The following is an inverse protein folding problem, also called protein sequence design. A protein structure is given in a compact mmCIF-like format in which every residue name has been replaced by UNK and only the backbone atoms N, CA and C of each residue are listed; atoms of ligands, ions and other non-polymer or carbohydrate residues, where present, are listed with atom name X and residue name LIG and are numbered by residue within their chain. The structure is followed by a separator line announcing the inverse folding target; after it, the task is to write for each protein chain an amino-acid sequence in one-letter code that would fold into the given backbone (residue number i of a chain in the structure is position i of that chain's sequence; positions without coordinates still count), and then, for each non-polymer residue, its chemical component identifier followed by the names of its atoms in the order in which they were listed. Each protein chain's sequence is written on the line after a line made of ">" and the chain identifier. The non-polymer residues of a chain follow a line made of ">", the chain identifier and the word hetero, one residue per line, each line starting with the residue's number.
data_IF_949825413598
#
_entry.id   IF_949825413598
#
_cell.length_a   1.000
_cell.length_b   1.000
_cell.length_c   1.000
_cell.angle_alpha   90.00
_cell.angle_beta   90.00
_cell.angle_gamma   90.00
#
_symmetry.space_group_name_H-M   'P 1'
#
loop_
_entity.id
_entity.type
_entity.pdbx_description
1 polymer ?
#
# COMPACT_ATOMS: atom_id res chain seq x y z
N UNK A 1 -23.32 2.86 9.81
CA UNK A 1 -22.29 2.30 9.62
C UNK A 1 -21.61 1.46 9.05
N UNK A 2 -21.76 1.79 7.78
CA UNK A 2 -21.03 0.69 7.22
C UNK A 2 -19.52 0.45 7.52
N UNK A 3 -19.42 -1.33 7.45
CA UNK A 3 -18.02 -1.22 7.59
C UNK A 3 -17.30 -1.48 6.50
N UNK A 4 -16.43 -0.59 6.36
CA UNK A 4 -15.15 -0.51 5.50
C UNK A 4 -14.37 -1.53 5.73
N UNK A 5 -14.19 -2.79 4.10
CA UNK A 5 -13.52 -3.29 3.83
C UNK A 5 -12.00 -3.04 3.35
N UNK A 6 -11.19 -3.48 4.43
CA UNK A 6 -10.17 -3.04 4.39
C UNK A 6 -9.31 -4.17 3.00
N UNK A 7 -9.81 -5.35 3.18
CA UNK A 7 -9.58 -6.48 2.08
C UNK A 7 -9.97 -6.46 0.44
N UNK A 8 -10.74 -4.74 0.61
CA UNK A 8 -11.40 -4.90 -0.94
C UNK A 8 -10.51 -4.20 -2.18
N UNK A 9 -10.32 -5.19 -2.90
CA UNK A 9 -9.30 -4.65 -3.86
C UNK A 9 -10.33 -4.53 -5.22
N UNK A 10 -10.42 -3.39 -6.03
CA UNK A 10 -11.23 -3.34 -7.18
C UNK A 10 -10.23 -2.21 -8.49
N UNK A 11 -10.69 -2.93 -9.67
CA UNK A 11 -10.12 -1.65 -10.40
C UNK A 11 -11.16 -1.26 -11.36
N UNK A 12 -11.12 0.11 -11.53
CA UNK A 12 -11.67 0.83 -12.18
C UNK A 12 -11.19 0.70 -13.35
N UNK A 13 -12.41 0.50 -14.62
CA UNK A 13 -11.93 0.14 -16.53
C UNK A 13 -12.81 1.10 -17.39
N UNK A 14 -11.29 1.09 -18.14
CA UNK A 14 -12.25 2.17 -19.32
C UNK A 14 -11.03 1.62 -20.35
N UNK A 15 -11.90 0.76 -21.84
CA UNK A 15 -11.62 0.20 -22.81
C UNK A 15 -12.51 0.74 -24.06
N UNK A 16 -11.52 0.76 -25.36
CA UNK A 16 -11.99 1.34 -26.40
C UNK A 16 -10.96 1.72 -27.75
N UNK A 17 -11.12 2.46 -28.63
CA UNK A 17 -9.89 3.10 -29.53
C UNK A 17 -9.39 4.44 -29.28
N UNK A 18 -8.87 4.57 -29.55
CA UNK A 18 -8.38 5.65 -29.97
C UNK A 18 -6.97 5.66 -30.77
N UNK A 19 -7.15 7.02 -31.88
CA UNK A 19 -6.63 6.87 -32.90
C UNK A 19 -5.33 7.96 -32.95
N UNK A 20 -5.31 8.79 -32.00
CA UNK A 20 -4.39 10.10 -31.91
C UNK A 20 -2.64 9.57 -31.46
N UNK A 21 -1.94 10.65 -31.47
CA UNK A 21 -0.43 10.29 -31.65
C UNK A 21 -0.39 9.61 -30.24
N UNK A 22 0.64 8.87 -29.48
CA UNK A 22 1.22 8.30 -28.60
C UNK A 22 1.53 9.54 -27.61
N UNK A 23 1.99 10.66 -28.24
CA UNK A 23 2.01 12.41 -27.33
C UNK A 23 0.80 12.45 -27.04
N UNK A 24 -0.61 12.41 -28.16
CA UNK A 24 -1.70 13.47 -27.70
C UNK A 24 -1.43 12.22 -26.60
N UNK A 25 -2.12 10.88 -26.91
CA UNK A 25 -2.71 9.81 -25.68
C UNK A 25 -1.87 9.91 -24.02
N UNK A 26 -0.25 10.17 -24.14
CA UNK A 26 -0.08 10.39 -23.00
C UNK A 26 -0.57 11.78 -22.36
N UNK A 27 -0.57 12.62 -23.21
CA UNK A 27 -0.78 14.07 -22.63
C UNK A 27 -2.37 14.05 -22.05
N UNK A 28 -3.01 13.26 -21.98
CA UNK A 28 -4.95 13.29 -21.37
C UNK A 28 -4.09 12.89 -20.25
N UNK A 29 -3.55 12.19 -19.74
CA UNK A 29 -2.45 11.70 -18.06
C UNK A 29 -1.67 12.81 -17.45
N UNK A 30 -1.30 13.42 -18.37
CA UNK A 30 0.22 14.00 -17.63
C UNK A 30 -0.31 14.98 -16.64
N UNK A 31 -0.01 15.61 -15.67
CA UNK A 31 0.12 16.42 -14.55
C UNK A 31 0.22 17.65 -14.98
N UNK A 32 -0.96 18.63 -15.08
CA UNK A 32 -0.51 20.05 -15.50
C UNK A 32 0.42 20.45 -14.23
N UNK A 33 1.73 21.34 -14.90
CA UNK A 33 2.83 21.59 -14.40
C UNK A 33 1.96 23.13 -13.92
N UNK A 34 2.68 23.36 -12.62
CA UNK A 34 2.11 24.63 -12.25
C UNK A 34 0.98 24.75 -11.76
N UNK A 35 -0.12 23.77 -11.19
CA UNK A 35 -1.23 24.20 -10.78
C UNK A 35 -0.97 24.59 -9.22
N UNK A 36 -1.52 25.41 -8.56
CA UNK A 36 -1.57 26.14 -7.15
C UNK A 36 -1.68 25.05 -5.91
N UNK A 37 -1.01 25.19 -5.06
CA UNK A 37 -1.60 23.78 -4.07
C UNK A 37 -2.94 24.00 -3.40
N UNK A 38 -3.38 25.27 -3.72
CA UNK A 38 -5.27 25.19 -3.49
C UNK A 38 -5.98 25.33 -4.67
N UNK A 39 -5.30 24.73 -5.67
CA UNK A 39 -6.40 25.22 -6.36
C UNK A 39 -7.57 23.92 -6.90
N UNK A 40 -9.38 24.18 -6.77
CA UNK A 40 -10.45 23.46 -7.17
C UNK A 40 -10.33 23.46 -8.62
N UNK A 41 -8.78 23.39 -9.29
CA UNK A 41 -9.00 22.99 -10.83
C UNK A 41 -8.35 21.09 -10.69
N UNK A 42 -9.14 20.17 -11.79
CA UNK A 42 -8.30 18.81 -11.63
C UNK A 42 -7.03 19.27 -12.72
N UNK A 43 -5.90 18.54 -12.02
CA UNK A 43 -4.51 18.23 -12.12
C UNK A 43 -4.57 17.66 -13.52
N UNK A 44 -5.19 16.89 -14.53
CA UNK A 44 -4.96 16.58 -16.05
C UNK A 44 -6.15 16.39 -16.64
N UNK A 45 -6.25 16.37 -17.41
CA UNK A 45 -7.82 16.15 -18.28
C UNK A 45 -8.48 14.80 -17.97
N UNK A 46 -7.55 13.55 -18.09
CA UNK A 46 -8.25 12.71 -17.27
C UNK A 46 -9.19 12.74 -15.82
N UNK A 47 -8.90 13.63 -14.94
CA UNK A 47 -9.01 14.02 -13.50
C UNK A 47 -10.43 15.04 -13.94
N UNK A 48 -10.14 15.73 -15.18
CA UNK A 48 -11.34 16.81 -15.11
C UNK A 48 -12.41 15.80 -15.85
N UNK A 49 -12.21 14.76 -16.60
CA UNK A 49 -13.29 13.69 -17.26
C UNK A 49 -13.92 12.58 -16.33
N UNK A 50 -13.34 12.47 -15.17
CA UNK A 50 -13.78 11.78 -14.11
C UNK A 50 -14.24 11.92 -12.74
N UNK A 51 -14.13 13.64 -12.75
CA UNK A 51 -14.53 14.33 -12.05
C UNK A 51 -13.86 14.18 -10.46
N UNK A 52 -12.51 14.31 -10.76
CA UNK A 52 -11.68 14.25 -9.21
C UNK A 52 -10.58 15.39 -9.44
N UNK A 53 -10.52 15.65 -8.38
CA UNK A 53 -9.00 16.86 -8.65
C UNK A 53 -7.31 16.46 -8.94
N UNK A 54 -6.90 15.25 -8.41
CA UNK A 54 -6.35 14.39 -8.47
C UNK A 54 -6.16 12.74 -8.48
N UNK A 55 -5.52 11.99 -8.74
CA UNK A 55 -4.90 10.80 -9.05
C UNK A 55 -3.98 10.32 -8.59
N UNK A 56 -3.39 9.05 -8.35
CA UNK A 56 -2.23 8.83 -7.75
C UNK A 56 -1.93 8.00 -9.37
N UNK A 57 -0.70 8.49 -10.25
CA UNK A 57 0.08 7.70 -11.31
C UNK A 57 0.58 6.80 -10.76
N UNK A 58 0.81 6.05 -10.14
CA UNK A 58 1.19 4.95 -9.34
C UNK A 58 0.30 3.33 -9.18
N UNK A 59 -1.01 4.34 -9.03
CA UNK A 59 -2.19 3.30 -9.21
C UNK A 59 -2.86 3.15 -11.06
N UNK A 60 -2.41 4.04 -11.77
CA UNK A 60 -2.93 3.94 -13.11
C UNK A 60 -2.01 3.01 -14.23
N UNK A 61 -2.45 1.94 -14.33
CA UNK A 61 -2.10 1.18 -15.43
C UNK A 61 -2.71 1.17 -17.14
N UNK A 62 -1.40 1.38 -17.64
CA UNK A 62 -2.03 1.64 -19.10
C UNK A 62 -1.12 1.07 -20.11
N UNK A 63 -1.78 -0.35 -20.10
CA UNK A 63 -0.64 -1.02 -21.14
C UNK A 63 -0.75 -0.17 -22.78
N UNK A 64 0.66 -0.53 -23.56
CA UNK A 64 0.79 0.49 -24.79
C UNK A 64 -0.48 -0.14 -25.45
N UNK A 65 -1.07 0.86 -26.37
CA UNK A 65 -1.90 0.68 -27.42
C UNK A 65 -0.96 -0.24 -28.13
N UNK A 66 -2.55 -0.68 -29.38
CA UNK A 66 -1.97 -1.43 -30.51
C UNK A 66 -1.94 -0.28 -31.51
N UNK A 67 -1.36 -0.69 -32.82
CA UNK A 67 -1.58 -0.25 -33.88
C UNK A 67 -2.99 -0.36 -34.76
N UNK A 68 -3.46 -1.17 -34.35
CA UNK A 68 -4.47 -1.45 -34.80
C UNK A 68 -6.06 -2.25 -34.26
N UNK A 69 -7.19 -1.97 -33.97
CA UNK A 69 -8.32 -2.92 -32.93
C UNK A 69 -8.09 -4.23 -33.51
N UNK A 70 -8.19 -5.26 -31.97
CA UNK A 70 -8.33 -6.43 -31.98
C UNK A 70 -9.71 -6.63 -31.37
N UNK A 71 -10.34 -7.62 -31.39
CA UNK A 71 -11.15 -8.65 -31.19
C UNK A 71 -11.25 -8.12 -29.12
N UNK A 72 -11.97 -7.56 -28.65
CA UNK A 72 -12.79 -7.77 -27.62
C UNK A 72 -11.94 -8.20 -26.45
N UNK A 73 -11.90 -9.98 -26.91
CA UNK A 73 -11.82 -10.84 -25.73
C UNK A 73 -9.96 -11.19 -25.93
N UNK A 74 -9.39 -10.64 -26.72
CA UNK A 74 -8.30 -10.74 -26.31
C UNK A 74 -7.93 -9.48 -25.58
N UNK A 75 -8.30 -8.37 -25.81
CA UNK A 75 -8.14 -7.23 -24.96
C UNK A 75 -8.39 -7.49 -23.47
N UNK A 76 -9.78 -8.20 -23.38
CA UNK A 76 -9.71 -8.42 -22.32
C UNK A 76 -9.09 -9.41 -21.13
N UNK A 77 -8.23 -10.25 -21.82
CA UNK A 77 -7.06 -11.19 -21.36
C UNK A 77 -6.00 -10.84 -21.14
N UNK A 78 -5.74 -9.66 -21.44
CA UNK A 78 -4.29 -8.81 -21.11
C UNK A 78 -4.83 -8.17 -19.75
N UNK A 79 -6.49 -8.00 -19.58
CA UNK A 79 -6.88 -7.02 -18.07
C UNK A 79 -6.19 -8.16 -16.91
N UNK A 80 -5.49 -7.28 -15.56
CA UNK A 80 -5.15 -8.14 -14.45
C UNK A 80 -6.15 -8.22 -13.97
N UNK A 81 -7.41 -8.68 -13.89
CA UNK A 81 -8.87 -8.55 -12.73
C UNK A 81 -8.70 -10.21 -12.18
N UNK A 82 -9.61 -10.25 -11.39
CA UNK A 82 -10.13 -11.93 -11.07
C UNK A 82 -10.71 -12.12 -12.17
N UNK A 83 -10.00 -14.11 -12.42
CA UNK A 83 -10.93 -14.26 -13.48
C UNK A 83 -12.22 -14.73 -14.09
N UNK A 84 -12.99 -14.73 -12.31
CA UNK A 84 -14.48 -14.61 -12.60
C UNK A 84 -15.00 -13.36 -13.02
N UNK A 85 -14.45 -12.36 -12.94
CA UNK A 85 -15.16 -10.89 -13.91
C UNK A 85 -14.77 -10.42 -14.85
N UNK A 86 -13.96 -11.18 -15.80
CA UNK A 86 -13.80 -10.97 -17.20
C UNK A 86 -14.88 -11.32 -17.92
N UNK A 87 -16.00 -12.56 -17.80
CA UNK A 87 -16.99 -12.42 -18.33
C UNK A 87 -18.08 -11.16 -18.32
N UNK A 88 -18.03 -10.93 -16.98
CA UNK A 88 -18.82 -9.60 -16.61
C UNK A 88 -18.18 -8.38 -17.52
N UNK A 89 -16.95 -8.31 -17.70
CA UNK A 89 -16.33 -7.27 -18.71
C UNK A 89 -16.87 -7.16 -19.83
N UNK A 90 -16.79 -8.52 -20.14
CA UNK A 90 -17.33 -8.56 -21.56
C UNK A 90 -18.88 -8.47 -22.23
N UNK A 91 -19.71 -8.94 -20.91
CA UNK A 91 -20.77 -8.59 -21.34
C UNK A 91 -21.67 -6.75 -21.08
N UNK A 92 -20.30 -5.93 -20.16
CA UNK A 92 -20.47 -4.67 -20.23
C UNK A 92 -20.18 -3.75 -21.73
N UNK A 93 -18.98 -4.64 -21.97
CA UNK A 93 -18.43 -4.25 -23.31
C UNK A 93 -19.61 -4.21 -24.44
N UNK A 94 -20.50 -5.35 -24.14
CA UNK A 94 -21.28 -5.90 -25.45
C UNK A 94 -22.63 -4.82 -25.43
N UNK A 95 -23.20 -4.58 -24.17
CA UNK A 95 -24.31 -3.47 -24.02
C UNK A 95 -23.81 -1.98 -24.23
N UNK A 96 -22.07 -1.86 -24.42
CA UNK A 96 -21.68 -0.24 -24.55
C UNK A 96 -21.39 -0.41 -26.28
N UNK A 97 -21.84 -1.83 -26.93
CA UNK A 97 -21.40 -1.37 -28.00
C UNK A 97 -20.16 -1.88 -28.51
N UNK A 98 -18.78 -2.09 -27.61
CA UNK A 98 -17.58 -2.24 -27.35
C UNK A 98 -17.17 -3.82 -28.21
N UNK A 99 -16.92 -3.82 -29.48
CA UNK A 99 -16.28 -5.38 -30.24
C UNK A 99 -14.96 -5.48 -30.28
N UNK A 100 -14.26 -4.40 -30.76
CA UNK A 100 -13.40 -3.91 -30.84
C UNK A 100 -12.13 -3.26 -30.00
N UNK A 101 -11.21 -3.49 -29.37
CA UNK A 101 -10.43 -1.74 -28.82
C UNK A 101 -8.91 -2.30 -28.99
N UNK A 102 -8.40 -0.98 -29.38
CA UNK A 102 -6.77 -1.25 -29.33
C UNK A 102 -6.15 -0.31 -28.13
N UNK A 103 -6.96 0.03 -27.06
CA UNK A 103 -6.44 1.24 -26.22
C UNK A 103 -7.14 0.33 -25.04
N UNK A 104 -6.63 0.28 -23.64
CA UNK A 104 -7.27 -0.20 -22.81
C UNK A 104 -6.34 0.49 -21.33
N UNK A 105 -7.02 1.02 -20.51
CA UNK A 105 -6.31 1.59 -18.86
C UNK A 105 -7.05 1.28 -17.81
N UNK A 106 -7.12 0.71 -16.54
CA UNK A 106 -7.56 0.77 -15.43
C UNK A 106 -6.71 1.30 -14.31
N UNK A 107 -7.66 2.12 -13.51
CA UNK A 107 -7.31 2.47 -12.08
C UNK A 107 -7.10 1.47 -11.28
N UNK A 108 -6.15 1.40 -10.17
CA UNK A 108 -6.32 0.51 -9.07
C UNK A 108 -7.03 1.08 -7.82
N UNK A 109 -8.19 0.41 -7.37
CA UNK A 109 -8.50 1.31 -5.60
C UNK A 109 -8.38 -0.05 -4.95
N UNK A 110 -7.05 -0.13 -4.28
CA UNK A 110 -6.81 -0.49 -3.49
C UNK A 110 -6.77 -0.09 -1.38
N UNK A 111 -6.98 1.31 -1.88
CA UNK A 111 -6.92 1.83 -0.30
C UNK A 111 -8.23 2.81 -0.33
N UNK A 112 -8.54 2.15 1.19
CA UNK A 112 -10.06 2.93 1.07
C UNK A 112 -10.07 4.31 1.25
N UNK A 113 -9.37 4.82 1.40
CA UNK A 113 -8.80 6.53 2.01
C UNK A 113 -8.57 7.52 0.17
N UNK A 114 -8.09 6.71 -0.43
CA UNK A 114 -7.43 6.81 -1.63
C UNK A 114 -8.34 6.40 -2.63
N UNK A 115 -9.50 5.71 -2.73
CA UNK A 115 -9.74 4.98 -4.01
C UNK A 115 -10.67 6.20 -4.64
N UNK A 116 -10.73 6.13 -5.71
CA UNK A 116 -11.17 7.14 -6.95
C UNK A 116 -12.45 6.67 -7.12
N UNK A 117 -13.30 7.77 -7.59
CA UNK A 117 -14.92 7.57 -7.70
C UNK A 117 -15.03 8.08 -9.36
N UNK A 118 -15.27 7.14 -10.31
CA UNK A 118 -15.80 7.83 -11.15
C UNK A 118 -17.43 8.59 -11.73
N UNK A 119 -17.61 9.86 -11.37
CA UNK A 119 -18.79 10.73 -11.28
C UNK A 119 -19.78 10.06 -12.40
N UNK A 120 -21.01 9.78 -11.76
CA UNK A 120 -22.25 10.21 -12.39
C UNK A 120 -22.90 11.62 -13.16
N UNK A 121 -23.40 11.65 -13.99
CA UNK A 121 -23.34 10.53 -15.34
C UNK A 121 -22.02 10.30 -16.14
N UNK A 122 -21.69 8.94 -16.57
CA UNK A 122 -20.60 8.57 -17.41
C UNK A 122 -20.38 9.74 -18.25
N UNK A 123 -19.58 10.07 -18.82
CA UNK A 123 -18.86 10.73 -19.88
C UNK A 123 -19.04 9.50 -21.42
N UNK A 124 -19.52 9.73 -22.28
CA UNK A 124 -19.56 8.68 -23.45
C UNK A 124 -17.93 8.40 -23.70
N UNK A 125 -16.90 9.55 -23.89
CA UNK A 125 -15.55 9.21 -24.09
C UNK A 125 -14.78 9.71 -23.15
N UNK A 126 -14.18 9.20 -22.55
CA UNK A 126 -12.88 9.45 -22.12
C UNK A 126 -11.15 9.13 -22.72
N UNK A 127 -10.67 9.66 -23.65
CA UNK A 127 -10.06 9.88 -24.57
C UNK A 127 -10.01 8.80 -25.58
N UNK A 128 -11.13 8.29 -26.34
CA UNK A 128 -11.59 7.66 -26.71
C UNK A 128 -12.15 6.13 -26.76
N UNK A 129 -11.87 6.35 -25.29
CA UNK A 129 -12.42 4.51 -24.48
C UNK A 129 -13.88 5.21 -23.53
N UNK A 130 -14.28 4.49 -23.01
CA UNK A 130 -15.61 4.24 -22.09
C UNK A 130 -15.16 3.52 -21.25
N UNK A 131 -15.66 4.29 -19.98
CA UNK A 131 -16.07 3.47 -18.63
C UNK A 131 -16.79 2.09 -18.65
N UNK A 132 -15.81 1.02 -18.45
CA UNK A 132 -16.73 -0.15 -18.64
C UNK A 132 -17.13 -0.73 -16.90
N UNK A 133 -16.80 -0.11 -15.52
CA UNK A 133 -17.01 -0.33 -14.59
C UNK A 133 -16.20 -0.89 -13.55
N UNK A 134 -16.35 -0.79 -12.14
CA UNK A 134 -15.69 -1.71 -11.32
C UNK A 134 -15.62 -3.09 -11.26
N UNK A 135 -14.78 -4.04 -11.27
CA UNK A 135 -14.44 -5.32 -10.90
C UNK A 135 -13.37 -5.31 -9.97
N UNK A 136 -13.70 -6.52 -9.30
CA UNK A 136 -13.01 -6.97 -8.07
C UNK A 136 -11.48 -7.82 -8.76
N UNK A 137 -10.26 -7.21 -8.07
CA UNK A 137 -9.14 -7.21 -8.42
C UNK A 137 -7.83 -7.96 -6.91
N UNK A 138 -8.35 -8.71 -6.24
CA UNK A 138 -7.88 -8.96 -4.93
C UNK A 138 -6.84 -9.68 -5.28
N UNK A 139 -6.57 -10.75 -6.26
CA UNK A 139 -5.86 -11.74 -6.97
C UNK A 139 -5.10 -11.26 -7.19
N UNK A 140 -4.82 -10.22 -7.83
CA UNK A 140 -4.13 -9.69 -8.54
C UNK A 140 -2.71 -8.01 -8.71
N UNK A 141 -3.97 -7.34 -7.14
CA UNK A 141 -3.23 -6.82 -6.48
C UNK A 141 -3.34 -6.68 -4.93
N UNK A 142 -2.29 -6.09 -4.74
CA UNK A 142 -2.21 -5.94 -3.18
C UNK A 142 -3.19 -5.14 -2.26
N UNK A 143 -3.75 -5.54 -1.17
CA UNK A 143 -4.72 -4.51 -0.83
C UNK A 143 -4.05 -3.36 0.09
N UNK A 144 -4.70 -2.14 0.65
CA UNK A 144 -3.71 -1.14 1.24
C UNK A 144 -3.52 -2.20 2.96
N UNK A 145 -2.14 -1.71 2.89
CA UNK A 145 -1.80 -2.39 4.65
C UNK A 145 -1.09 -3.61 3.96
N UNK A 146 -1.11 -4.36 3.14
CA UNK A 146 -0.27 -5.48 2.37
C UNK A 146 1.02 -5.12 2.11
N UNK A 147 1.57 -4.24 2.79
CA UNK A 147 2.77 -4.11 2.66
C UNK A 147 3.45 -4.83 2.49
N UNK A 148 4.58 -4.63 1.57
CA UNK A 148 5.30 -6.19 1.30
C UNK A 148 6.44 -6.28 2.34
N UNK A 149 5.52 -7.04 3.75
CA UNK A 149 6.27 -7.82 4.57
C UNK A 149 7.47 -9.10 3.99
N UNK A 150 7.25 -9.18 2.80
CA UNK A 150 8.13 -10.30 2.08
C UNK A 150 9.36 -9.85 2.33
N UNK A 151 10.00 -9.02 2.43
CA UNK A 151 11.35 -8.49 3.00
C UNK A 151 11.28 -8.63 4.17
N UNK A 152 13.17 -9.07 4.30
CA UNK A 152 13.58 -9.76 5.97
C UNK A 152 12.89 -8.04 7.10
N UNK A 153 12.76 -8.65 8.07
CA UNK A 153 12.44 -7.56 9.11
C UNK A 153 13.27 -7.74 11.03
N UNK A 154 13.58 -7.21 10.83
CA UNK A 154 13.97 -7.50 12.57
C UNK A 154 12.59 -7.17 13.29
N UNK A 155 12.87 -7.96 14.40
CA UNK A 155 11.20 -8.10 15.48
C UNK A 155 11.61 -8.00 16.63
N UNK A 156 11.02 -6.95 17.09
CA UNK A 156 11.26 -7.01 18.93
C UNK A 156 9.69 -7.17 19.21
N UNK A 157 9.56 -8.00 20.51
CA UNK A 157 8.76 -8.48 21.16
C UNK A 157 8.79 -8.62 22.75
N UNK A 158 7.59 -8.33 23.52
CA UNK A 158 7.71 -8.45 24.74
C UNK A 158 6.46 -7.65 25.43
N UNK A 159 6.64 -7.53 26.81
CA UNK A 159 5.64 -6.50 27.53
C UNK A 159 6.68 -5.52 27.63
N UNK A 160 5.35 -4.42 27.43
CA UNK A 160 5.51 -2.72 27.97
C UNK A 160 4.20 -2.07 28.54
N UNK A 161 4.23 -1.97 29.85
CA UNK A 161 2.86 -0.93 30.59
C UNK A 161 3.03 0.48 30.80
N UNK A 162 3.83 0.99 30.22
CA UNK A 162 3.96 2.60 30.04
C UNK A 162 2.66 2.92 29.03
N UNK A 163 2.60 4.18 29.78
CA UNK A 163 1.63 5.13 29.31
C UNK A 163 2.02 4.77 27.93
N UNK A 164 1.01 5.40 26.85
CA UNK A 164 1.08 5.00 25.30
C UNK A 164 1.98 6.09 24.38
N UNK A 165 1.47 7.60 25.43
CA UNK A 165 2.21 8.83 25.22
C UNK A 165 3.94 9.00 25.54
N UNK A 166 4.27 8.08 26.41
CA UNK A 166 5.72 7.53 27.19
C UNK A 166 6.21 6.06 26.31
N UNK A 167 5.64 5.45 25.57
CA UNK A 167 6.17 4.24 24.81
C UNK A 167 6.27 4.89 22.99
N UNK A 168 5.41 6.24 22.70
CA UNK A 168 5.41 6.54 21.34
C UNK A 168 6.58 8.02 21.60
N UNK A 169 6.81 8.15 22.58
CA UNK A 169 8.48 9.08 22.83
C UNK A 169 9.50 8.67 22.71
N UNK A 170 9.58 7.31 22.62
CA UNK A 170 10.93 6.32 22.30
C UNK A 170 11.19 5.85 21.04
N UNK A 171 10.34 6.47 19.96
CA UNK A 171 9.93 6.48 18.74
C UNK A 171 10.29 7.38 18.20
N UNK A 172 10.00 8.47 18.50
CA UNK A 172 9.91 10.23 18.64
C UNK A 172 11.50 10.51 17.34
N UNK A 173 10.96 10.79 16.30
CA UNK A 173 12.36 11.60 15.67
C UNK A 173 12.09 13.06 15.63
N UNK A 174 13.47 13.53 15.68
CA UNK A 174 13.77 15.40 15.91
C UNK A 174 13.23 15.92 14.48
N UNK A 175 12.08 16.46 14.24
CA UNK A 175 12.70 17.47 12.83
C UNK A 175 12.70 18.62 12.97
N UNK A 176 12.99 19.01 14.21
CA UNK A 176 12.97 20.53 14.90
C UNK A 176 14.65 20.89 14.70
N UNK A 177 15.68 19.94 14.87
CA UNK A 177 17.01 20.46 14.46
C UNK A 177 16.92 20.22 12.47
N UNK A 178 18.06 21.25 11.83
CA UNK A 178 17.63 21.62 10.35
C UNK A 178 18.54 19.91 10.08
N UNK A 179 19.26 19.32 10.62
CA UNK A 179 20.35 18.39 9.90
C UNK A 179 20.85 17.26 11.16
N UNK A 180 20.98 16.42 10.56
CA UNK A 180 21.51 14.86 12.08
C UNK A 180 22.98 15.17 12.50
N UNK A 181 23.47 16.39 11.90
CA UNK A 181 25.02 16.77 12.37
C UNK A 181 24.72 18.04 13.54
N UNK A 182 23.71 18.96 13.61
CA UNK A 182 23.43 19.53 14.49
C UNK A 182 23.80 19.24 15.65
N UNK A 183 24.59 19.81 16.50
CA UNK A 183 24.47 19.77 17.81
C UNK A 183 23.04 19.55 19.16
N UNK A 184 22.06 20.02 18.69
CA UNK A 184 20.97 20.29 19.11
C UNK A 184 20.16 18.98 18.80
N UNK A 185 20.38 17.71 17.61
CA UNK A 185 19.63 16.53 17.24
C UNK A 185 19.55 16.06 18.19
N UNK A 186 18.40 15.50 18.70
CA UNK A 186 17.74 14.59 19.65
C UNK A 186 17.39 13.53 19.04
N UNK A 187 19.02 12.38 19.16
CA UNK A 187 18.55 10.74 18.57
C UNK A 187 17.40 10.65 19.46
N UNK A 188 16.82 9.58 18.77
CA UNK A 188 15.16 8.80 19.44
C UNK A 188 15.83 7.84 20.47
N UNK A 189 14.90 7.41 20.75
CA UNK A 189 15.13 6.08 21.76
C UNK A 189 15.30 4.27 21.43
N UNK A 190 14.38 4.11 20.44
CA UNK A 190 15.12 3.21 19.21
C UNK A 190 16.22 3.76 18.57
N UNK A 191 16.40 4.55 17.61
CA UNK A 191 17.72 4.85 17.23
C UNK A 191 18.84 4.88 17.78
N UNK A 192 18.73 5.31 19.50
CA UNK A 192 20.03 4.67 20.15
C UNK A 192 20.27 3.50 20.37
N UNK A 193 18.80 2.51 20.66
CA UNK A 193 19.44 1.21 21.02
C UNK A 193 19.39 0.10 19.37
N UNK A 194 19.52 0.40 18.30
CA UNK A 194 19.28 -0.05 17.32
C UNK A 194 21.11 0.39 16.92
N UNK A 195 21.37 1.47 17.34
CA UNK A 195 23.17 1.89 16.52
C UNK A 195 23.05 3.17 15.48
N UNK A 196 21.84 3.46 15.33
CA UNK A 196 21.72 5.11 14.33
C UNK A 196 21.22 5.80 14.43
N UNK A 197 21.11 7.30 14.02
CA UNK A 197 21.03 8.46 14.28
C UNK A 197 19.32 8.81 14.27
N UNK A 198 18.73 7.96 12.82
CA UNK A 198 17.93 8.31 11.97
C UNK A 198 17.11 7.24 11.89
N UNK A 199 15.73 6.38 11.64
CA UNK A 199 15.19 5.45 11.01
C UNK A 199 14.53 5.90 10.13
N UNK A 200 14.27 5.37 9.16
CA UNK A 200 13.07 5.61 7.78
C UNK A 200 11.78 5.14 9.04
N UNK A 201 10.62 5.91 9.00
CA UNK A 201 9.04 5.57 9.53
C UNK A 201 8.22 4.97 8.52
N UNK A 202 8.78 4.82 6.96
CA UNK A 202 7.95 4.04 6.12
C UNK A 202 8.54 2.90 6.22
N UNK A 203 9.49 2.56 6.80
CA UNK A 203 10.06 0.84 7.22
C UNK A 203 9.53 0.31 8.72
N UNK A 204 9.01 1.04 9.54
CA UNK A 204 9.28 0.83 10.76
C UNK A 204 7.41 0.16 11.14
N UNK A 205 7.05 -0.60 12.06
CA UNK A 205 6.12 -0.41 12.52
C UNK A 205 5.69 -0.60 14.14
N UNK A 206 5.55 0.10 14.74
CA UNK A 206 4.78 -0.27 16.18
C UNK A 206 3.56 0.18 16.98
N UNK A 207 2.83 -0.65 17.00
CA UNK A 207 1.26 -0.89 17.33
C UNK A 207 1.02 -0.33 18.98
N UNK A 208 0.27 0.44 19.02
CA UNK A 208 -0.11 0.46 20.38
C UNK A 208 0.30 -0.84 21.30
N UNK A 209 0.87 -1.09 22.53
CA UNK A 209 0.72 -1.96 23.66
C UNK A 209 -0.87 -2.32 23.89
N UNK A 210 -0.75 -3.23 24.08
CA UNK A 210 -2.83 -4.18 24.63
C UNK A 210 -2.14 -3.36 25.85
N UNK A 211 -3.39 -3.47 26.42
CA UNK A 211 -3.94 -3.41 28.48
C UNK A 211 -3.04 -4.36 28.64
N UNK A 212 -2.69 -5.59 28.61
CA UNK A 212 -2.79 -6.97 29.08
C UNK A 212 -2.20 -7.79 28.62
N UNK A 213 -1.18 -8.15 28.80
CA UNK A 213 -0.81 -9.52 28.07
C UNK A 213 -1.46 -10.26 27.95
N UNK A 214 -1.28 -11.12 26.58
CA UNK A 214 -1.84 -12.15 25.89
C UNK A 214 -0.54 -13.20 25.53
N UNK A 215 -1.03 -14.33 25.05
CA UNK A 215 -0.66 -15.24 24.49
C UNK A 215 0.49 -15.33 22.98
N UNK A 216 1.66 -15.08 23.43
CA UNK A 216 2.46 -14.79 21.71
C UNK A 216 1.96 -14.97 20.65
N UNK A 217 1.47 -16.15 20.36
CA UNK A 217 0.75 -16.81 19.18
C UNK A 217 -0.28 -16.24 18.49
N UNK A 218 -1.06 -15.48 19.87
CA UNK A 218 -2.58 -14.95 19.40
C UNK A 218 -1.74 -13.55 19.04
N UNK A 219 -0.61 -12.66 19.73
CA UNK A 219 -0.19 -11.26 19.49
C UNK A 219 0.57 -11.50 17.81
N UNK A 220 0.94 -12.60 17.26
CA UNK A 220 1.73 -12.63 16.43
C UNK A 220 0.68 -13.21 15.37
N UNK A 221 -0.41 -13.21 15.51
CA UNK A 221 -1.92 -13.60 14.54
C UNK A 221 -2.57 -11.96 14.13
N UNK A 222 -2.03 -11.37 15.21
CA UNK A 222 -2.75 -9.59 14.91
C UNK A 222 -1.61 -8.96 14.52
N UNK A 223 -0.28 -9.37 13.67
CA UNK A 223 0.75 -8.60 12.89
C UNK A 223 0.85 -9.65 11.68
N UNK A 224 0.83 -10.52 11.66
CA UNK A 224 1.42 -11.50 10.62
C UNK A 224 -0.04 -12.50 10.03
N UNK A 225 -0.36 -12.53 8.86
CA UNK A 225 -1.51 -13.77 8.40
C UNK A 225 -1.20 -14.85 9.00
N UNK A 226 -1.94 -15.89 9.95
CA UNK A 226 -1.72 -16.88 10.17
C UNK A 226 -0.83 -17.82 9.14
N UNK A 227 -1.35 -18.08 7.89
CA UNK A 227 -0.47 -18.65 7.03
C UNK A 227 0.65 -18.59 6.47
N UNK A 228 1.17 -17.58 6.84
CA UNK A 228 2.73 -17.57 6.47
C UNK A 228 3.42 -18.59 7.24
N UNK A 229 4.61 -19.03 6.66
CA UNK A 229 5.92 -19.76 6.92
C UNK A 229 6.31 -19.83 8.10
N UNK A 230 6.72 -18.25 7.98
CA UNK A 230 7.42 -17.63 9.21
C UNK A 230 7.08 -17.61 10.75
N UNK A 231 5.01 -17.87 10.63
CA UNK A 231 4.82 -17.95 12.15
C UNK A 231 5.34 -18.40 13.20
N UNK A 232 5.71 -19.96 12.46
CA UNK A 232 5.73 -21.23 13.66
C UNK A 232 7.33 -20.86 14.24
N UNK A 233 8.42 -20.20 13.55
CA UNK A 233 9.48 -20.37 13.81
C UNK A 233 9.90 -18.37 14.35
N UNK A 234 8.95 -17.62 14.41
CA UNK A 234 8.99 -16.72 15.49
C UNK A 234 8.41 -16.96 17.02
N UNK A 235 7.12 -18.18 17.07
CA UNK A 235 6.83 -18.39 18.10
C UNK A 235 7.68 -18.92 18.81
N UNK A 236 8.27 -20.39 18.19
CA UNK A 236 9.39 -20.64 18.51
C UNK A 236 10.64 -20.24 18.88
N UNK A 237 11.16 -19.11 18.52
CA UNK A 237 12.07 -18.13 19.21
C UNK A 237 11.73 -17.20 20.35
N UNK A 238 10.55 -16.70 20.18
CA UNK A 238 10.07 -16.09 21.43
C UNK A 238 9.80 -17.13 22.90
N UNK A 239 9.47 -18.24 22.81
CA UNK A 239 9.38 -19.38 23.78
C UNK A 239 11.19 -19.70 23.90
N UNK A 240 12.12 -20.01 23.23
CA UNK A 240 13.43 -19.60 23.63
C UNK A 240 13.96 -18.96 24.19
N UNK A 241 13.40 -17.61 24.11
CA UNK A 241 13.75 -16.71 24.69
C UNK A 241 12.76 -16.69 26.30
N UNK A 242 11.72 -17.17 26.37
CA UNK A 242 11.02 -17.36 27.52
C UNK A 242 9.99 -16.30 27.10
N UNK A 243 9.86 -15.68 26.02
CA UNK A 243 8.39 -15.17 26.16
C UNK A 243 7.00 -16.09 25.62
N UNK A 244 6.61 -16.65 26.43
CA UNK A 244 5.08 -17.31 26.17
C UNK A 244 4.03 -16.19 26.42
N UNK A 245 4.04 -15.04 27.24
CA UNK A 245 3.11 -14.09 27.07
C UNK A 245 3.59 -12.60 27.01
N UNK A 246 2.96 -11.68 25.94
CA UNK A 246 3.72 -10.50 25.20
C UNK A 246 2.37 -9.20 25.36
N UNK A 247 2.93 -8.04 25.12
CA UNK A 247 1.34 -6.60 24.91
C UNK A 247 1.97 -6.39 23.45
N UNK A 248 3.28 -6.00 23.53
CA UNK A 248 3.77 -5.24 22.50
C UNK A 248 4.66 -5.90 21.64
N UNK A 249 5.15 -5.16 20.21
CA UNK A 249 5.65 -5.78 19.41
C UNK A 249 6.14 -4.74 18.38
N UNK A 250 7.28 -4.85 18.00
CA UNK A 250 8.41 -3.39 17.11
C UNK A 250 8.69 -4.49 15.64
N UNK A 251 8.59 -4.20 14.71
CA UNK A 251 9.30 -4.84 13.25
C UNK A 251 10.04 -3.22 12.93
N UNK A 252 11.11 -3.79 11.98
CA UNK A 252 11.74 -2.66 10.86
C UNK A 252 12.53 -3.39 10.31
N UNK A 253 12.62 -2.95 8.62
CA UNK A 253 12.85 -3.27 7.77
C UNK A 253 14.38 -3.73 7.51
N UNK A 254 14.79 -5.39 7.96
CA UNK A 254 16.08 -5.36 7.63
C UNK A 254 17.42 -4.37 6.96
N UNK A 255 16.94 -4.40 5.67
CA UNK A 255 17.66 -3.74 4.35
C UNK A 255 17.91 -2.37 5.35
N UNK A 256 17.67 -1.87 6.34
CA UNK A 256 17.89 -0.22 6.45
C UNK A 256 18.70 0.00 7.57
N UNK A 257 19.06 -0.99 8.26
CA UNK A 257 20.03 -0.88 9.66
C UNK A 257 20.66 -2.71 9.78
N UNK A 258 22.42 -2.25 10.00
CA UNK A 258 22.94 -3.43 10.71
C UNK A 258 22.93 -3.30 12.22
N UNK A 259 22.03 -4.25 12.75
CA UNK A 259 21.79 -4.33 14.17
C UNK A 259 23.27 -4.68 14.69
N UNK A 260 24.24 -3.54 15.64
CA UNK A 260 25.31 -4.20 16.22
C UNK A 260 25.04 -5.36 17.43
N UNK A 261 26.04 -6.06 16.58
CA UNK A 261 26.48 -6.94 18.09
C UNK A 261 27.02 -6.79 19.67
N UNK A 262 27.09 -7.31 20.93
CA UNK A 262 26.24 -7.83 21.19
C UNK A 262 24.99 -7.19 20.76
N UNK A 263 23.69 -7.88 20.87
CA UNK A 263 22.36 -7.12 21.22
C UNK A 263 21.78 -6.75 22.55
N UNK A 264 20.62 -5.43 22.70
CA UNK A 264 20.79 -5.22 23.79
C UNK A 264 19.46 -6.18 24.58
N UNK A 265 19.63 -5.98 26.23
CA UNK A 265 18.78 -7.20 26.40
C UNK A 265 17.13 -6.81 26.91
N UNK A 266 17.20 -5.19 26.45
CA UNK A 266 16.15 -4.78 26.52
C UNK A 266 16.27 -3.04 25.43
N UNK A 267 15.03 -3.35 24.75
CA UNK A 267 14.29 -1.98 23.93
C UNK A 267 13.21 -1.76 24.47
N UNK A 268 13.29 -0.66 25.31
CA UNK A 268 11.83 -0.05 25.81
C UNK A 268 10.94 -1.27 26.26
N UNK A 269 11.32 -2.23 26.91
CA UNK A 269 10.58 -3.70 27.30
C UNK A 269 10.77 -4.64 26.32
N UNK A 270 10.86 -4.12 25.24
CA UNK A 270 10.98 -5.83 24.47
C UNK A 270 12.20 -6.35 24.23
N UNK A 271 12.63 -7.57 23.53
CA UNK A 271 13.97 -8.51 22.90
C UNK A 271 13.80 -8.54 21.81
N UNK A 272 14.39 -8.14 21.09
CA UNK A 272 14.70 -8.19 20.00
C UNK A 272 15.17 -10.29 19.76
N UNK A 273 13.86 -10.79 18.80
CA UNK A 273 14.09 -12.07 18.27
C UNK A 273 14.79 -12.58 17.06
N UNK A 274 14.72 -12.02 16.22
CA UNK A 274 15.32 -12.21 15.34
C UNK A 274 15.38 -11.12 14.10
N UNK A 275 15.48 -11.76 12.30
CA UNK A 275 15.06 -11.15 11.31
C UNK A 275 14.06 -12.70 11.26
N UNK A 276 12.73 -12.12 10.57
CA UNK A 276 12.40 -13.05 9.84
C UNK A 276 11.43 -12.19 8.53
N UNK A 277 10.77 -13.33 7.64
CA UNK A 277 10.18 -12.78 6.26
C UNK A 277 8.83 -13.13 6.52
N UNK A 278 8.23 -12.30 6.33
CA UNK A 278 6.52 -12.44 6.28
C UNK A 278 6.10 -11.80 5.01
#
# INVERSE_FOLDING_TARGET
>A
MSKFNFDKVTILLWIGNNFSSDEEYQHYFEEIENLQIDSDEPTSLFCADIGELVYMPERLVMPNRLSLPQNINWIIDKIKVNESEKKKINENCTKLGITTANAVFWYINNDPWLNLEVQKPYKENYNGLKYIGEFNADTKYPSYGSEDLSSDQYLWIGTNFMAVEEYNKYFELDYVAEELDDPDYKVCGFCKDVGTNWYDEDFIGYPKPLKKEIHVGKLIDKLISPELDCRQDIIEKCHQLGITKANALVWYKASEVAIKKPYKENYNGLKYIGVFKF
#
